data_IF_718560951098
#
_entry.id   IF_718560951098
#
_cell.length_a   1.000
_cell.length_b   1.000
_cell.length_c   1.000
_cell.angle_alpha   90.00
_cell.angle_beta   90.00
_cell.angle_gamma   90.00
#
_symmetry.space_group_name_H-M   'P 1'
#
loop_
_entity.id
_entity.type
_entity.pdbx_description
1 polymer ?
#
# COMPACT_ATOMS: atom_id res chain seq x y z
N UNK A 1 17.80 -12.77 7.55
CA UNK A 1 16.54 -11.81 8.14
C UNK A 1 16.08 -10.26 7.59
N UNK A 2 17.53 -9.61 7.25
CA UNK A 2 17.21 -8.45 6.47
C UNK A 2 16.53 -8.58 5.44
N UNK A 3 16.44 -9.28 4.60
CA UNK A 3 16.08 -9.49 3.22
C UNK A 3 14.60 -9.85 3.28
N UNK A 4 14.18 -10.67 4.09
CA UNK A 4 12.91 -10.51 3.99
C UNK A 4 12.03 -9.45 4.71
N UNK A 5 12.55 -9.07 5.52
CA UNK A 5 11.97 -7.66 6.00
C UNK A 5 11.95 -6.25 5.01
N UNK A 6 12.88 -6.07 4.28
CA UNK A 6 12.68 -5.22 3.14
C UNK A 6 11.87 -5.70 1.54
N UNK A 7 11.89 -6.96 1.38
CA UNK A 7 10.76 -7.25 0.56
C UNK A 7 8.98 -7.33 0.81
N UNK A 8 8.87 -7.44 2.52
CA UNK A 8 7.72 -6.87 3.08
C UNK A 8 7.44 -5.27 2.88
N UNK A 9 8.44 -5.09 3.24
CA UNK A 9 7.97 -3.10 2.91
C UNK A 9 7.40 -2.82 1.63
N UNK A 10 8.63 -3.15 0.64
CA UNK A 10 7.88 -3.33 -0.63
C UNK A 10 6.70 -3.49 -0.87
N UNK A 11 6.45 -4.79 -0.36
CA UNK A 11 4.89 -5.20 -0.96
C UNK A 11 3.89 -4.06 0.29
N UNK A 12 3.93 -4.05 1.40
CA UNK A 12 3.15 -2.98 1.79
C UNK A 12 3.06 -1.54 1.09
N UNK A 13 4.33 -1.05 0.52
CA UNK A 13 4.02 0.02 -0.37
C UNK A 13 3.65 -0.14 -1.46
N UNK A 14 3.67 -1.11 -2.52
CA UNK A 14 2.56 -1.59 -3.31
C UNK A 14 1.19 -1.53 -3.15
N UNK A 15 1.11 -2.03 -1.60
CA UNK A 15 -0.32 -2.35 -1.60
C UNK A 15 -1.18 -1.10 -1.39
N UNK A 16 -0.27 -0.38 -0.53
CA UNK A 16 -0.94 1.17 0.01
C UNK A 16 -0.74 2.02 -0.95
N UNK A 17 -0.13 2.16 -2.38
CA UNK A 17 -0.49 2.89 -3.19
C UNK A 17 -1.40 2.20 -4.22
N UNK A 18 -1.57 0.80 -4.57
CA UNK A 18 -2.82 0.31 -5.02
C UNK A 18 -4.20 0.68 -4.39
N UNK A 19 -4.20 0.64 -3.08
CA UNK A 19 -5.48 0.56 -2.31
C UNK A 19 -5.65 2.69 -2.17
N UNK A 20 -4.54 2.98 -2.57
CA UNK A 20 -5.33 4.57 -2.23
C UNK A 20 -5.57 5.36 -3.81
N UNK A 21 -4.65 4.74 -4.94
CA UNK A 21 -5.48 4.46 -6.30
C UNK A 21 -6.90 3.91 -6.45
N UNK A 22 -7.04 3.16 -6.06
CA UNK A 22 -8.58 2.66 -5.73
C UNK A 22 -9.96 3.13 -4.98
N UNK A 23 -9.26 3.83 -3.91
CA UNK A 23 -10.17 5.07 -3.26
C UNK A 23 -10.46 6.48 -3.99
N UNK A 24 -9.65 6.72 -4.91
CA UNK A 24 -9.22 8.07 -5.10
C UNK A 24 -10.07 7.56 -6.31
N UNK A 25 -9.60 7.05 -7.66
CA UNK A 25 -9.44 7.18 -8.67
C UNK A 25 -10.40 5.81 -9.29
N UNK A 26 -10.84 4.86 -8.19
CA UNK A 26 -11.54 4.08 -8.59
C UNK A 26 -10.75 2.64 -9.63
N UNK A 27 -9.38 3.02 -9.53
CA UNK A 27 -8.53 2.18 -11.18
C UNK A 27 -7.41 1.45 -9.69
N UNK A 28 -7.71 0.20 -10.04
CA UNK A 28 -6.87 -0.92 -9.37
C UNK A 28 -5.35 -1.15 -10.75
N UNK A 29 -4.52 -0.68 -10.45
CA UNK A 29 -3.42 -1.96 -11.10
C UNK A 29 -3.22 -3.25 -10.87
N UNK A 30 -3.55 -3.77 -10.23
CA UNK A 30 -3.26 -4.98 -9.89
C UNK A 30 -4.53 -6.08 -10.75
N UNK A 31 -5.47 -5.83 -10.54
CA UNK A 31 -6.67 -6.05 -11.50
C UNK A 31 -6.44 -5.38 -13.27
N UNK A 32 -5.68 -4.19 -13.58
CA UNK A 32 -5.04 -3.84 -14.52
C UNK A 32 -3.82 -4.59 -15.65
N UNK A 33 -3.18 -5.41 -14.62
CA UNK A 33 -1.67 -5.64 -14.50
C UNK A 33 -2.22 -7.36 -14.98
N UNK A 34 -3.31 -8.12 -14.26
CA UNK A 34 -3.41 -9.76 -13.56
C UNK A 34 -4.41 -10.14 -14.07
N UNK A 35 -5.50 -8.95 -14.26
CA UNK A 35 -7.09 -9.69 -14.24
C UNK A 35 -7.83 -9.16 -15.58
N UNK A 36 -8.43 -9.97 -15.36
CA UNK A 36 -9.81 -9.24 -16.75
C UNK A 36 -9.59 -7.89 -17.46
N UNK A 37 -9.70 -6.98 -16.72
CA UNK A 37 -9.68 -5.47 -16.87
C UNK A 37 -10.01 -4.94 -15.22
N UNK A 38 -10.19 -3.79 -15.40
CA UNK A 38 -10.80 -2.87 -14.19
C UNK A 38 -12.24 -3.08 -14.02
N UNK A 39 -12.38 -4.00 -13.11
CA UNK A 39 -14.08 -3.68 -12.79
C UNK A 39 -14.55 -3.71 -11.43
N UNK A 40 -14.71 -2.47 -11.22
CA UNK A 40 -14.56 -2.35 -9.85
C UNK A 40 -16.37 -1.44 -9.42
N UNK A 41 -16.94 -2.22 -8.79
CA UNK A 41 -17.91 -1.77 -8.15
C UNK A 41 -17.46 -1.30 -6.46
N UNK A 42 -17.34 0.04 -6.14
CA UNK A 42 -17.26 0.50 -4.72
C UNK A 42 -18.24 1.46 -4.75
N UNK A 43 -18.92 0.72 -3.51
CA UNK A 43 -19.74 2.02 -2.81
C UNK A 43 -18.99 2.87 -2.13
N UNK A 44 -19.33 4.56 -1.55
CA UNK A 44 -18.70 5.53 -1.36
C UNK A 44 -17.56 5.63 0.04
N UNK A 45 -18.79 4.03 0.63
CA UNK A 45 -17.93 3.31 2.32
C UNK A 45 -16.55 2.97 1.94
N UNK A 46 -17.12 1.73 0.73
CA UNK A 46 -15.22 1.46 0.18
C UNK A 46 -14.00 2.29 -0.34
N UNK A 47 -14.99 3.52 -0.64
CA UNK A 47 -13.57 4.99 -1.15
C UNK A 47 -13.11 5.04 -0.16
N UNK A 48 -14.42 5.56 1.36
CA UNK A 48 -13.17 6.38 2.05
C UNK A 48 -12.15 5.31 2.89
N UNK A 49 -12.73 4.22 3.43
CA UNK A 49 -11.95 2.71 3.51
C UNK A 49 -10.46 2.60 2.98
N UNK A 50 -10.64 2.54 1.69
CA UNK A 50 -9.59 2.47 0.65
C UNK A 50 -8.17 3.78 0.84
N UNK A 51 -9.00 4.66 0.88
CA UNK A 51 -8.21 6.19 0.91
C UNK A 51 -7.62 6.12 2.31
N UNK A 52 -8.33 6.02 3.67
CA UNK A 52 -7.57 5.72 4.55
C UNK A 52 -6.63 4.33 4.93
N UNK A 53 -7.04 3.49 4.71
CA UNK A 53 -5.84 2.24 4.52
C UNK A 53 -4.53 2.86 3.26
N UNK A 54 -4.69 3.27 2.48
CA UNK A 54 -3.95 3.80 1.19
C UNK A 54 -2.96 4.88 1.72
N UNK A 55 -3.78 5.79 2.65
CA UNK A 55 -2.85 7.01 3.72
C UNK A 55 -2.10 6.18 4.90
N UNK A 56 -3.28 5.28 5.25
CA UNK A 56 -2.23 4.43 6.77
C UNK A 56 -1.08 3.62 6.34
N UNK A 57 -0.98 3.06 5.30
CA UNK A 57 -0.05 2.37 4.43
C UNK A 57 1.14 3.47 3.71
N UNK A 58 1.14 4.90 3.56
CA UNK A 58 1.72 5.51 2.75
C UNK A 58 2.54 6.37 4.76
N UNK A 59 1.54 6.94 5.14
CA UNK A 59 2.13 7.33 6.81
C UNK A 59 3.05 6.39 7.38
N UNK A 60 3.32 4.67 7.54
CA UNK A 60 3.82 3.56 7.96
C UNK A 60 5.33 3.95 7.16
N UNK A 61 5.09 4.24 6.03
CA UNK A 61 6.80 4.27 5.17
C UNK A 61 8.05 5.19 5.79
N UNK A 62 7.87 6.11 6.69
CA UNK A 62 8.46 6.96 7.00
C UNK A 62 9.13 6.32 8.57
N UNK A 63 7.77 5.53 9.52
CA UNK A 63 8.19 5.07 10.53
C UNK A 63 8.98 3.73 10.46
N UNK A 64 8.90 3.40 9.24
CA UNK A 64 9.67 2.32 8.76
C UNK A 64 11.28 2.05 9.05
N UNK A 65 11.56 3.37 7.79
CA UNK A 65 12.18 4.24 7.01
C UNK A 65 13.06 4.44 8.47
N UNK A 66 12.36 4.95 9.50
CA UNK A 66 13.20 5.19 11.00
C UNK A 66 13.84 3.83 11.62
N UNK A 67 13.00 3.03 11.61
CA UNK A 67 13.26 1.90 12.34
C UNK A 67 14.24 1.20 12.03
N UNK A 68 14.86 0.74 10.89
CA UNK A 68 16.23 0.85 10.37
C UNK A 68 17.45 1.44 10.79
N UNK A 69 17.31 2.93 10.83
CA UNK A 69 18.09 3.41 11.17
C UNK A 69 18.72 3.26 12.78
N UNK A 70 17.49 2.24 13.96
CA UNK A 70 18.09 1.83 15.24
C UNK A 70 18.98 0.33 14.99
N UNK A 71 19.32 -0.09 14.26
CA UNK A 71 20.23 -1.05 14.47
C UNK A 71 21.34 -1.40 14.44
N UNK A 72 21.87 -0.11 14.27
CA UNK A 72 23.42 0.17 13.84
C UNK A 72 23.99 1.27 15.51
N UNK A 73 23.34 1.01 16.18
CA UNK A 73 23.76 1.96 17.71
C UNK A 73 23.95 0.72 18.38
N UNK A 74 24.12 -0.51 18.45
CA UNK A 74 24.29 -1.12 19.42
C UNK A 74 25.81 -2.47 19.02
#
# INVERSE_FOLDING_TARGET
MKTLSKTALVLVIIGAINWLLVGLFQWDLVSALFGPGPVRISSILSRVIYTIVGLGGLYLIPMLVSRENRQTVE
#
